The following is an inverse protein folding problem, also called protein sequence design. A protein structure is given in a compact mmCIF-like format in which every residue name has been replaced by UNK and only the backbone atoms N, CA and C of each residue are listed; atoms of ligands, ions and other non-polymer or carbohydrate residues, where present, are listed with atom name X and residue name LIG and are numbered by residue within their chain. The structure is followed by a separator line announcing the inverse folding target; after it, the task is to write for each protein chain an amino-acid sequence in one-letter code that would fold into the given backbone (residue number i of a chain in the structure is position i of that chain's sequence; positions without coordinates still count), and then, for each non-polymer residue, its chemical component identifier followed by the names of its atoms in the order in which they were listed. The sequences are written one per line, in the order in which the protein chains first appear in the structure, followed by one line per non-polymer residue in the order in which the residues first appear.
data_IF_491932810346
#
_entry.id   IF_491932810346
#
_cell.length_a   1.000
_cell.length_b   1.000
_cell.length_c   1.000
_cell.angle_alpha   90.00
_cell.angle_beta   90.00
_cell.angle_gamma   90.00
#
_symmetry.space_group_name_H-M   'P 1'
#
loop_
_entity.id
_entity.type
_entity.pdbx_description
1 polymer ?
#
# COMPACT_ATOMS: atom_id res chain seq x y z
N UNK A 1 -12.84 22.26 -60.45
CA UNK A 1 -12.26 21.48 -59.63
C UNK A 1 -10.26 21.09 -60.51
N UNK A 2 -9.57 22.57 -60.16
CA UNK A 2 -8.42 22.39 -60.69
C UNK A 2 -7.07 22.79 -59.23
N UNK A 3 -7.75 22.92 -58.17
CA UNK A 3 -6.72 23.47 -56.65
C UNK A 3 -6.66 22.71 -55.84
N UNK A 4 -7.19 21.07 -56.09
CA UNK A 4 -6.80 19.52 -54.94
C UNK A 4 -5.36 19.23 -54.84
N UNK A 5 -4.63 19.63 -56.23
CA UNK A 5 -3.38 18.30 -56.74
C UNK A 5 -2.53 19.07 -55.83
N UNK A 6 -2.25 20.47 -55.64
CA UNK A 6 -1.40 20.95 -54.87
C UNK A 6 -1.01 21.08 -53.58
N UNK A 7 -2.25 21.38 -53.01
CA UNK A 7 -2.75 20.66 -51.29
C UNK A 7 -1.69 19.57 -51.12
N UNK A 8 -2.38 18.46 -51.78
CA UNK A 8 -2.20 16.94 -51.76
C UNK A 8 -0.47 16.93 -51.50
N UNK A 9 0.41 17.52 -52.86
CA UNK A 9 1.68 17.47 -52.68
C UNK A 9 2.42 18.14 -51.25
N UNK A 10 1.96 18.90 -50.74
CA UNK A 10 2.87 19.85 -50.00
C UNK A 10 2.33 19.20 -48.35
N UNK A 11 1.25 18.44 -48.50
CA UNK A 11 0.80 17.51 -47.57
C UNK A 11 1.69 16.07 -47.16
N UNK A 12 1.95 15.60 -48.36
CA UNK A 12 2.93 14.53 -48.13
C UNK A 12 4.19 14.55 -47.98
N UNK A 13 4.47 15.65 -48.91
CA UNK A 13 6.00 16.48 -48.73
C UNK A 13 6.17 16.78 -47.20
N UNK A 14 4.96 17.34 -46.32
CA UNK A 14 5.49 17.73 -45.14
C UNK A 14 5.56 16.18 -44.31
N UNK A 15 4.36 15.54 -44.09
CA UNK A 15 4.53 14.00 -43.57
C UNK A 15 5.94 12.88 -43.87
N UNK A 16 6.64 12.88 -45.36
CA UNK A 16 7.88 13.05 -45.14
C UNK A 16 8.87 13.76 -44.42
N UNK A 17 8.95 14.48 -44.33
CA UNK A 17 9.91 15.39 -43.75
C UNK A 17 10.00 15.10 -41.73
N UNK A 18 8.37 14.85 -42.09
CA UNK A 18 8.35 14.45 -40.14
C UNK A 18 8.36 13.54 -39.89
N UNK A 19 8.67 12.16 -40.80
CA UNK A 19 8.87 10.72 -40.54
C UNK A 19 10.57 10.52 -40.90
N UNK A 20 10.97 11.17 -41.95
CA UNK A 20 12.05 10.78 -42.37
C UNK A 20 13.20 11.74 -41.68
N UNK A 21 12.78 13.11 -41.45
CA UNK A 21 14.16 13.94 -40.99
C UNK A 21 14.35 12.78 -39.78
N UNK A 22 13.58 13.20 -38.83
CA UNK A 22 13.92 12.23 -37.16
C UNK A 22 14.40 10.99 -37.26
N UNK A 23 14.11 10.09 -38.64
CA UNK A 23 14.77 8.56 -39.02
C UNK A 23 16.16 8.97 -38.95
N UNK A 24 16.76 9.48 -40.28
CA UNK A 24 17.88 10.05 -40.59
C UNK A 24 18.62 10.21 -39.65
N UNK A 25 17.98 11.27 -39.01
CA UNK A 25 18.87 11.81 -37.88
C UNK A 25 19.65 10.55 -36.67
N UNK A 26 18.70 9.43 -36.45
CA UNK A 26 18.76 8.22 -35.45
C UNK A 26 20.02 7.46 -35.92
N UNK A 27 19.79 7.29 -37.49
CA UNK A 27 20.27 5.85 -38.37
C UNK A 27 22.14 6.11 -37.99
N UNK A 28 22.62 7.29 -38.08
CA UNK A 28 23.68 7.62 -37.66
C UNK A 28 24.33 7.07 -36.39
N UNK A 29 23.07 7.03 -35.19
CA UNK A 29 23.44 6.59 -33.58
C UNK A 29 23.38 5.04 -33.25
N UNK A 30 22.74 4.56 -34.54
CA UNK A 30 22.91 2.71 -34.40
C UNK A 30 22.92 2.00 -35.07
N UNK A 31 24.56 2.36 -35.31
CA UNK A 31 25.66 1.32 -35.83
C UNK A 31 26.84 1.58 -35.08
N UNK A 32 26.58 1.55 -33.70
CA UNK A 32 27.59 1.20 -33.07
C UNK A 32 27.76 -0.12 -31.44
N UNK A 33 27.00 -1.03 -32.34
CA UNK A 33 26.81 -2.56 -31.38
C UNK A 33 28.38 -2.71 -31.07
N UNK A 34 29.10 -2.31 -29.82
CA UNK A 34 29.52 -2.77 -29.00
C UNK A 34 29.04 -3.49 -28.09
N UNK A 35 28.95 -4.96 -28.57
CA UNK A 35 28.93 -6.47 -27.45
C UNK A 35 29.24 -6.10 -26.51
N UNK A 36 28.80 -5.20 -25.25
CA UNK A 36 28.59 -4.69 -24.27
C UNK A 36 28.20 -6.08 -23.41
N UNK A 37 29.27 -7.15 -22.87
CA UNK A 37 28.17 -8.22 -21.90
C UNK A 37 27.55 -7.48 -21.09
N UNK A 38 26.36 -8.51 -21.16
CA UNK A 38 24.89 -7.83 -20.07
C UNK A 38 25.61 -8.58 -18.56
N UNK A 39 26.65 -8.24 -18.47
CA UNK A 39 26.90 -8.72 -17.26
C UNK A 39 27.31 -7.11 -16.27
N UNK A 40 26.75 -6.03 -16.41
CA UNK A 40 26.80 -4.99 -16.17
C UNK A 40 26.14 -4.91 -14.51
N UNK A 41 27.04 -5.17 -13.70
CA UNK A 41 26.38 -5.23 -11.76
C UNK A 41 25.77 -3.76 -12.67
N UNK A 42 24.40 -3.71 -12.08
CA UNK A 42 24.01 -2.45 -11.59
C UNK A 42 24.37 -2.33 -10.19
N UNK A 43 25.65 -0.87 -10.47
CA UNK A 43 25.85 -0.56 -9.24
C UNK A 43 24.91 0.20 -8.62
N UNK A 44 24.69 -0.41 -7.80
CA UNK A 44 23.77 0.52 -6.29
C UNK A 44 24.17 1.44 -6.21
N UNK A 45 22.95 2.64 -6.24
CA UNK A 45 23.10 3.82 -5.39
C UNK A 45 23.51 3.68 -4.03
N UNK A 46 24.23 4.86 -3.23
CA UNK A 46 24.75 4.74 -1.73
C UNK A 46 23.79 4.25 -1.11
N UNK A 47 23.73 2.93 -0.36
CA UNK A 47 22.97 2.36 0.44
C UNK A 47 22.63 0.86 0.28
N UNK A 48 21.89 0.67 -0.88
CA UNK A 48 21.85 -0.30 -1.89
C UNK A 48 22.88 -1.62 -1.51
N UNK A 49 23.80 -1.48 -1.75
CA UNK A 49 25.18 -2.62 -1.52
C UNK A 49 25.01 -3.12 -0.89
N UNK A 50 24.95 -2.70 0.56
CA UNK A 50 25.36 -2.64 1.51
C UNK A 50 23.66 -3.57 2.67
N UNK A 51 23.19 -3.58 1.78
CA UNK A 51 21.89 -4.19 1.43
C UNK A 51 21.66 -5.81 1.29
N UNK A 52 22.69 -6.15 0.48
CA UNK A 52 23.16 -7.34 -0.60
C UNK A 52 22.99 -8.60 0.35
N UNK A 53 23.91 -8.28 1.95
CA UNK A 53 23.72 -9.76 2.37
C UNK A 53 22.25 -10.26 3.96
N UNK A 54 21.45 -9.94 2.93
CA UNK A 54 20.40 -10.55 3.64
C UNK A 54 19.86 -12.08 3.27
N UNK A 55 18.66 -12.95 3.81
CA UNK A 55 17.85 -13.53 3.51
C UNK A 55 17.13 -12.96 2.37
N UNK A 56 17.27 -14.09 1.50
CA UNK A 56 16.60 -13.86 0.15
C UNK A 56 14.58 -14.50 0.54
N UNK A 57 14.35 -12.96 0.09
CA UNK A 57 12.65 -13.09 -0.05
C UNK A 57 12.28 -13.54 -1.53
N UNK A 58 11.24 -14.50 -1.51
CA UNK A 58 10.94 -15.41 -3.10
C UNK A 58 8.93 -14.65 -2.76
N UNK A 59 9.15 -13.06 -4.05
CA UNK A 59 7.91 -12.53 -4.49
C UNK A 59 7.31 -13.43 -5.92
N UNK A 60 6.27 -13.57 -5.63
CA UNK A 60 5.39 -13.69 -6.84
C UNK A 60 4.81 -12.26 -7.49
N UNK A 61 5.37 -12.52 -8.21
CA UNK A 61 4.77 -11.40 -9.22
C UNK A 61 3.29 -11.83 -9.89
N UNK A 62 2.43 -10.81 -9.86
CA UNK A 62 1.06 -11.90 -10.01
C UNK A 62 1.05 -11.47 -11.65
N UNK A 63 0.80 -10.10 -11.99
CA UNK A 63 0.71 -9.69 -13.39
C UNK A 63 1.89 -10.02 -13.99
N UNK A 64 2.84 -11.11 -13.86
CA UNK A 64 3.94 -10.97 -14.59
C UNK A 64 3.83 -13.28 -14.60
N UNK A 65 3.49 -13.18 -13.74
CA UNK A 65 3.80 -14.89 -13.36
C UNK A 65 4.83 -15.38 -13.07
N UNK A 66 5.86 -15.04 -12.39
CA UNK A 66 7.06 -15.31 -12.13
C UNK A 66 7.66 -15.12 -10.59
N UNK A 67 8.04 -15.65 -10.49
CA UNK A 67 9.32 -15.59 -8.93
C UNK A 67 10.40 -14.37 -8.93
N UNK A 68 10.59 -13.90 -8.13
CA UNK A 68 11.61 -12.69 -8.19
C UNK A 68 11.93 -12.81 -7.02
N UNK A 69 13.17 -13.21 -6.95
CA UNK A 69 14.36 -13.28 -5.67
C UNK A 69 15.13 -12.01 -4.96
N UNK A 70 14.68 -11.72 -4.16
CA UNK A 70 15.72 -10.28 -3.43
C UNK A 70 15.86 -10.69 -1.82
N UNK A 71 17.05 -9.92 -1.68
CA UNK A 71 17.58 -9.50 -0.78
C UNK A 71 16.43 -8.75 0.62
N UNK A 72 16.06 -9.61 1.83
CA UNK A 72 14.95 -9.22 2.68
C UNK A 72 15.33 -7.47 2.56
N UNK A 73 16.09 -7.00 2.79
CA UNK A 73 16.03 -5.27 2.92
C UNK A 73 15.76 -4.65 1.74
N UNK A 74 16.33 -4.84 0.66
CA UNK A 74 15.80 -4.51 -0.69
C UNK A 74 14.00 -4.68 -0.88
N UNK A 75 13.70 -5.50 -0.53
CA UNK A 75 12.42 -6.10 -0.39
C UNK A 75 11.83 -4.77 0.39
N UNK A 76 12.20 -4.61 1.52
CA UNK A 76 11.31 -4.07 2.23
C UNK A 76 11.65 -2.46 1.83
N UNK A 77 12.70 -2.32 1.25
CA UNK A 77 12.74 -0.75 0.50
C UNK A 77 11.65 -0.96 -0.96
N UNK A 78 11.12 -1.66 -1.67
CA UNK A 78 10.40 -1.83 -2.58
C UNK A 78 8.63 -1.77 -2.06
N UNK A 79 8.48 -2.23 -0.76
CA UNK A 79 7.36 -2.25 0.06
C UNK A 79 7.11 -0.97 0.83
N UNK A 80 8.14 -0.30 1.04
CA UNK A 80 7.78 1.12 1.79
C UNK A 80 7.69 2.19 0.53
N UNK A 81 8.39 2.22 -0.35
CA UNK A 81 8.11 2.88 -1.72
C UNK A 81 6.79 2.67 -2.22
N UNK A 82 6.09 1.35 -2.36
CA UNK A 82 4.54 1.46 -2.42
C UNK A 82 3.79 2.11 -1.75
N UNK A 83 3.97 1.32 -0.28
CA UNK A 83 3.35 1.56 0.67
C UNK A 83 2.93 3.07 1.59
N UNK A 84 4.08 3.79 1.20
CA UNK A 84 4.19 5.20 2.13
C UNK A 84 4.96 6.38 1.31
N UNK A 85 4.15 7.66 1.41
CA UNK A 85 5.00 8.21 0.53
C UNK A 85 6.48 8.74 1.07
N UNK A 86 7.22 9.20 0.27
CA UNK A 86 8.64 9.37 0.50
C UNK A 86 8.85 10.49 1.18
N UNK A 87 7.91 11.68 1.01
CA UNK A 87 8.00 12.65 1.70
C UNK A 87 7.45 13.07 3.26
N UNK A 88 6.68 11.50 3.57
CA UNK A 88 6.57 11.53 5.20
C UNK A 88 7.63 11.56 5.95
N UNK A 89 7.84 11.71 7.16
CA UNK A 89 9.15 12.10 8.04
C UNK A 89 9.85 10.69 8.26
N UNK A 90 11.31 10.85 8.30
CA UNK A 90 12.06 9.61 8.52
C UNK A 90 12.07 8.72 9.53
N UNK A 91 11.14 9.24 10.52
CA UNK A 91 10.60 8.05 11.63
C UNK A 91 9.66 7.59 11.47
N UNK A 92 8.83 8.02 10.36
CA UNK A 92 7.56 7.47 10.04
C UNK A 92 8.02 6.52 8.76
N UNK A 93 8.49 6.68 8.63
CA UNK A 93 9.46 5.52 7.35
C UNK A 93 10.21 4.66 8.25
N UNK A 94 10.80 4.69 8.86
CA UNK A 94 11.38 3.96 9.80
C UNK A 94 10.35 3.17 10.36
N UNK A 95 9.36 3.74 10.88
CA UNK A 95 8.10 2.61 11.78
C UNK A 95 7.39 1.63 10.42
N UNK A 96 7.39 1.94 9.33
CA UNK A 96 6.75 1.37 8.52
C UNK A 96 8.09 0.45 8.10
N UNK A 97 9.05 0.32 7.97
CA UNK A 97 10.31 -0.50 7.97
C UNK A 97 10.06 -1.71 8.85
N UNK A 98 10.09 -1.23 9.87
CA UNK A 98 10.45 -2.26 10.90
C UNK A 98 8.43 -3.20 10.75
N UNK A 99 7.20 -2.37 10.54
CA UNK A 99 6.46 -3.35 10.32
C UNK A 99 6.29 -3.92 8.46
N UNK A 100 6.78 -3.56 7.21
CA UNK A 100 7.09 -4.17 7.12
C UNK A 100 8.11 -5.48 6.78
N UNK A 101 9.04 -5.26 7.99
CA UNK A 101 9.91 -6.27 7.97
C UNK A 101 9.00 -7.18 8.64
N UNK A 102 8.95 -7.13 9.59
CA UNK A 102 7.89 -7.82 10.48
C UNK A 102 6.97 -8.99 9.76
N UNK A 103 5.97 -8.25 9.01
CA UNK A 103 5.40 -9.20 7.88
C UNK A 103 5.98 -9.82 7.12
N UNK A 104 7.20 -9.40 6.40
CA UNK A 104 7.63 -10.95 5.70
C UNK A 104 8.70 -11.24 6.38
N UNK A 105 8.95 -11.41 7.56
CA UNK A 105 9.69 -12.42 8.47
C UNK A 105 8.52 -13.21 8.83
N UNK A 106 7.24 -12.54 9.78
CA UNK A 106 6.30 -13.77 10.26
C UNK A 106 5.32 -14.82 9.02
N UNK A 107 5.13 -13.78 7.47
CA UNK A 107 5.59 -14.93 6.38
C UNK A 107 5.88 -16.29 6.19
N UNK A 108 7.42 -15.65 5.89
CA UNK A 108 8.14 -16.64 6.26
C UNK A 108 8.41 -17.92 7.15
N UNK A 109 7.69 -17.59 8.44
CA UNK A 109 7.86 -18.21 9.73
C UNK A 109 6.59 -19.45 9.63
N UNK A 110 5.32 -18.76 9.00
CA UNK A 110 4.15 -19.34 8.92
C UNK A 110 4.06 -20.60 7.79
N UNK A 111 4.69 -19.35 6.37
CA UNK A 111 4.25 -20.38 5.20
C UNK A 111 2.82 -19.87 5.00
N UNK A 112 2.76 -20.50 3.88
CA UNK A 112 1.45 -19.91 3.20
C UNK A 112 0.88 -21.01 1.78
N UNK A 113 0.15 -21.76 2.18
CA UNK A 113 -0.63 -22.61 1.25
C UNK A 113 -1.39 -22.57 0.29
N UNK A 114 -1.36 -21.25 0.30
CA UNK A 114 -2.16 -20.63 -0.82
C UNK A 114 -1.56 -20.10 -2.14
N UNK A 115 -0.48 -19.60 -1.80
CA UNK A 115 0.70 -19.07 -2.37
C UNK A 115 1.53 -20.38 -3.67
N UNK A 116 1.80 -19.67 -4.95
CA UNK A 116 3.03 -20.63 -5.61
C UNK A 116 3.93 -21.38 -5.22
N UNK A 117 3.68 -22.16 -5.37
CA UNK A 117 4.95 -23.41 -5.07
C UNK A 117 6.61 -22.67 -4.90
N UNK A 118 6.73 -22.16 -3.55
CA UNK A 118 8.26 -21.50 -3.79
C UNK A 118 8.21 -20.24 -3.71
N UNK A 119 7.08 -19.27 -3.49
CA UNK A 119 6.79 -18.10 -3.10
C UNK A 119 6.40 -17.79 -1.42
N UNK A 120 7.04 -16.67 -1.21
CA UNK A 120 6.53 -16.40 0.36
C UNK A 120 5.85 -15.56 0.50
N UNK A 121 5.49 -14.64 -0.67
CA UNK A 121 4.37 -13.79 -0.81
C UNK A 121 4.14 -13.51 -2.08
N UNK A 122 2.85 -12.58 -2.15
CA UNK A 122 2.49 -11.66 -3.44
C UNK A 122 2.74 -10.03 -3.67
N UNK A 123 2.72 -9.68 -4.92
CA UNK A 123 2.92 -8.59 -4.63
C UNK A 123 1.46 -7.63 -4.96
N UNK A 124 0.33 -7.95 -4.24
CA UNK A 124 -0.90 -7.85 -4.64
C UNK A 124 -1.28 -6.79 -2.72
N UNK A 125 -2.42 -6.17 -2.65
CA UNK A 125 -2.93 -5.67 -1.40
C UNK A 125 -3.13 -6.76 -0.32
N UNK A 126 -3.27 -7.94 -0.59
CA UNK A 126 -3.65 -9.15 -0.07
C UNK A 126 -2.61 -9.53 1.06
N UNK A 127 -1.09 -8.87 0.48
CA UNK A 127 0.04 -8.93 1.45
C UNK A 127 0.38 -7.67 1.26
N UNK A 128 1.70 -6.98 0.34
CA UNK A 128 1.86 -5.72 0.55
C UNK A 128 2.34 -5.44 -1.06
N UNK A 129 1.79 -4.13 -1.04
CA UNK A 129 2.07 -3.22 -2.22
C UNK A 129 4.25 -3.82 -2.38
N UNK A 130 4.49 -3.97 -3.71
CA UNK A 130 5.96 -3.95 -4.21
C UNK A 130 6.31 -3.74 -5.11
N UNK A 131 7.02 -2.87 -5.46
CA UNK A 131 7.88 -2.10 -6.34
C UNK A 131 9.41 -2.56 -6.40
N UNK A 132 9.31 -3.14 -7.59
CA UNK A 132 10.92 -2.59 -7.84
C UNK A 132 11.51 -1.88 -8.33
N UNK A 133 13.05 -1.30 -8.20
CA UNK A 133 13.89 -0.61 -8.93
C UNK A 133 13.46 0.42 -9.98
N UNK A 134 13.29 -0.24 -10.95
CA UNK A 134 12.99 0.10 -12.62
C UNK A 134 11.51 0.51 -12.55
N UNK A 135 10.29 0.06 -11.47
CA UNK A 135 8.98 0.66 -11.90
C UNK A 135 9.04 1.84 -10.70
N UNK A 136 10.09 1.95 -9.70
CA UNK A 136 10.29 3.38 -9.14
C UNK A 136 10.83 3.97 -9.64
N UNK A 137 11.80 3.96 -10.24
CA UNK A 137 12.49 5.06 -11.20
C UNK A 137 11.23 5.24 -12.01
N UNK A 138 10.43 4.68 -12.85
CA UNK A 138 9.61 5.07 -14.10
C UNK A 138 8.16 6.11 -13.22
N UNK A 139 8.14 6.01 -11.89
CA UNK A 139 7.07 6.28 -11.10
C UNK A 139 7.24 7.62 -10.79
N UNK A 140 8.52 7.86 -10.49
CA UNK A 140 9.25 9.05 -9.70
C UNK A 140 10.02 10.19 -10.45
N UNK A 141 10.58 9.22 -11.56
CA UNK A 141 10.79 10.40 -12.68
C UNK A 141 12.61 11.09 -12.03
N UNK A 142 12.85 12.03 -12.07
CA UNK A 142 13.38 12.98 -11.63
C UNK A 142 13.13 12.88 -10.42
N UNK A 143 12.71 12.84 -9.23
CA UNK A 143 12.56 12.64 -7.81
C UNK A 143 12.67 11.08 -7.26
N UNK A 144 13.42 10.18 -8.39
CA UNK A 144 13.49 9.27 -7.93
C UNK A 144 14.99 9.21 -6.94
N UNK A 145 15.58 9.77 -6.65
CA UNK A 145 17.43 9.40 -6.52
C UNK A 145 17.27 9.97 -4.93
N UNK A 146 16.49 10.95 -4.61
CA UNK A 146 16.13 11.53 -3.16
C UNK A 146 15.02 10.45 -2.71
N UNK A 147 14.23 10.14 -3.25
CA UNK A 147 13.09 9.42 -2.43
C UNK A 147 13.52 7.92 -2.39
N UNK A 148 14.09 7.40 -2.93
CA UNK A 148 15.32 6.04 -2.67
C UNK A 148 16.18 6.29 -1.68
N UNK A 149 17.02 7.53 -1.68
CA UNK A 149 18.00 7.63 -0.75
C UNK A 149 17.50 7.85 0.65
N UNK A 150 16.60 8.33 0.96
CA UNK A 150 15.44 8.39 2.34
C UNK A 150 14.72 7.50 2.72
N UNK A 151 14.26 6.69 1.73
CA UNK A 151 13.05 5.39 2.05
C UNK A 151 14.57 4.18 2.46
N UNK A 152 16.06 3.99 1.24
CA UNK A 152 17.00 2.98 1.97
C UNK A 152 17.52 3.46 3.26
N UNK A 153 18.10 4.78 3.24
CA UNK A 153 18.68 5.32 4.53
C UNK A 153 17.47 5.09 5.94
N UNK A 154 16.06 5.35 5.77
CA UNK A 154 15.16 4.46 7.08
C UNK A 154 14.86 2.86 7.16
N UNK A 155 15.12 2.30 6.37
CA UNK A 155 15.32 0.98 6.08
C UNK A 155 16.72 0.46 6.56
N UNK A 156 17.92 1.10 6.46
CA UNK A 156 18.67 0.95 6.91
C UNK A 156 19.68 1.04 8.50
N UNK A 157 18.92 1.91 8.24
CA UNK A 157 18.52 2.74 10.01
C UNK A 157 17.74 1.50 10.98
N UNK A 158 17.16 0.85 10.41
CA UNK A 158 16.17 -0.31 11.19
C UNK A 158 16.56 -1.48 10.57
N UNK A 159 17.89 -2.11 9.91
CA UNK A 159 18.24 -3.03 9.52
C UNK A 159 17.84 -4.22 10.71
N UNK A 160 17.27 -5.26 9.73
CA UNK A 160 17.03 -6.23 10.74
C UNK A 160 16.15 -6.10 11.99
N UNK A 161 15.62 -4.97 12.54
CA UNK A 161 14.59 -4.69 13.62
C UNK A 161 13.18 -5.33 13.25
N UNK A 162 13.14 -5.88 13.75
CA UNK A 162 11.13 -6.63 13.57
C UNK A 162 10.41 -6.22 15.15
N UNK A 163 9.25 -6.01 15.20
CA UNK A 163 8.08 -6.32 16.22
C UNK A 163 8.00 -7.79 16.57
N UNK A 164 7.98 -7.71 17.91
CA UNK A 164 7.62 -9.29 18.43
C UNK A 164 6.51 -8.63 20.06
N UNK A 165 5.85 -9.84 19.74
CA UNK A 165 4.97 -10.05 20.96
C UNK A 165 5.11 -11.74 21.54
N UNK A 166 5.79 -11.45 22.96
CA UNK A 166 5.85 -13.13 23.51
C UNK A 166 6.92 -13.74 22.80
N UNK A 167 7.82 -13.32 22.13
CA UNK A 167 9.07 -13.35 21.41
C UNK A 167 8.51 -13.85 20.03
N UNK A 168 7.43 -14.04 19.18
CA UNK A 168 7.15 -14.16 18.10
C UNK A 168 7.13 -13.32 17.32
N UNK A 169 6.82 -13.00 16.20
CA UNK A 169 6.97 -11.76 15.06
C UNK A 169 5.28 -11.62 15.24
N UNK A 170 5.25 -10.10 15.25
CA UNK A 170 3.70 -9.57 15.55
C UNK A 170 3.01 -9.98 14.15
N UNK A 171 1.58 -9.57 13.68
CA UNK A 171 0.79 -9.39 12.39
C UNK A 171 0.77 -7.72 12.85
N UNK A 172 2.04 -7.41 11.85
CA UNK A 172 2.16 -6.13 11.59
C UNK A 172 1.56 -5.37 10.68
N UNK A 173 -0.10 -5.22 11.31
CA UNK A 173 -1.04 -4.68 10.13
C UNK A 173 -0.63 -3.23 9.89
N UNK A 174 -1.20 -2.60 9.05
CA UNK A 174 -1.41 -0.60 8.74
C UNK A 174 -2.36 -0.70 7.88
N UNK A 175 -2.38 0.74 7.88
CA UNK A 175 -3.05 1.33 7.03
C UNK A 175 -3.24 2.79 6.87
N UNK A 176 -3.50 3.44 5.57
CA UNK A 176 -3.54 4.89 5.12
C UNK A 176 -3.90 6.17 6.45
N UNK A 177 -5.00 6.04 6.90
CA UNK A 177 -5.63 7.07 7.89
C UNK A 177 -6.57 6.98 8.74
N UNK A 178 -6.69 7.22 9.85
CA UNK A 178 -8.06 6.69 10.60
C UNK A 178 -8.93 7.82 10.72
N UNK A 179 -9.75 7.38 11.44
CA UNK A 179 -10.81 8.46 12.11
C UNK A 179 -10.91 8.85 13.05
N UNK A 180 -9.42 8.87 13.50
CA UNK A 180 -9.47 9.41 14.64
C UNK A 180 -9.00 8.42 15.72
N UNK A 181 -9.03 7.30 15.39
CA UNK A 181 -9.25 5.75 16.12
C UNK A 181 -8.86 4.48 15.37
N UNK A 182 -8.02 3.52 15.86
CA UNK A 182 -7.48 2.37 15.18
C UNK A 182 -9.26 1.55 15.85
N UNK A 183 -8.66 0.25 15.15
CA UNK A 183 -9.78 -1.19 15.62
C UNK A 183 -8.80 -1.90 16.21
N UNK A 184 -9.88 -2.37 16.95
CA UNK A 184 -9.60 -3.77 17.66
C UNK A 184 -9.55 -4.76 16.35
N UNK A 185 -8.48 -5.67 16.61
CA UNK A 185 -8.78 -7.14 15.35
C UNK A 185 -9.35 -7.62 15.49
N UNK A 186 -10.68 -7.88 16.13
CA UNK A 186 -11.74 -8.60 15.94
C UNK A 186 -12.47 -7.57 15.17
N UNK A 187 -12.59 -6.26 14.17
CA UNK A 187 -13.04 -5.73 13.23
C UNK A 187 -12.96 -6.05 12.10
N UNK A 188 -11.55 -7.25 11.86
CA UNK A 188 -11.28 -7.52 10.70
C UNK A 188 -10.66 -8.98 10.81
N UNK A 189 -10.44 -9.78 11.61
CA UNK A 189 -9.68 -11.06 12.05
C UNK A 189 -11.34 -11.58 12.97
N UNK A 190 -11.57 -12.66 13.04
CA UNK A 190 -12.13 -13.15 14.17
C UNK A 190 -11.95 -13.55 15.26
N UNK A 191 -10.55 -13.35 15.75
CA UNK A 191 -10.16 -13.63 17.14
C UNK A 191 -9.12 -12.10 17.71
N UNK A 192 -9.19 -12.15 19.15
CA UNK A 192 -8.80 -11.27 19.66
C UNK A 192 -6.74 -11.44 19.52
N UNK A 193 -6.36 -10.46 19.01
CA UNK A 193 -5.10 -10.10 18.91
C UNK A 193 -4.27 -9.15 19.93
N UNK A 194 -4.02 -9.37 20.99
CA UNK A 194 -3.50 -8.09 22.70
C UNK A 194 -2.93 -7.37 21.90
N UNK A 195 -1.75 -7.41 20.71
CA UNK A 195 -1.47 -6.43 20.71
C UNK A 195 -1.69 -5.14 19.51
N UNK A 196 -3.01 -5.58 18.46
CA UNK A 196 -3.79 -4.98 17.69
C UNK A 196 -4.86 -4.80 18.93
N UNK A 197 -4.88 -3.02 19.38
CA UNK A 197 -6.09 -2.83 19.97
C UNK A 197 -7.15 -1.10 19.81
N UNK A 198 -7.98 -0.83 19.54
CA UNK A 198 -8.15 0.18 19.41
C UNK A 198 -7.47 1.13 20.31
N UNK A 199 -6.82 2.03 19.98
CA UNK A 199 -5.85 3.82 20.30
C UNK A 199 -6.11 4.95 19.64
N UNK A 200 -6.05 5.96 20.18
CA UNK A 200 -6.19 7.45 20.02
C UNK A 200 -5.10 7.35 18.28
N UNK A 201 -5.41 8.36 17.26
CA UNK A 201 -4.82 8.68 16.47
C UNK A 201 -5.13 10.19 15.69
N UNK A 202 -5.20 11.07 16.61
CA UNK A 202 -5.78 12.77 16.47
C UNK A 202 -4.92 12.93 15.37
N UNK A 203 -3.60 12.94 14.76
CA UNK A 203 -3.01 13.45 14.12
C UNK A 203 -3.79 13.19 12.68
N UNK A 204 -4.42 12.30 12.53
CA UNK A 204 -5.00 11.55 10.97
C UNK A 204 -6.06 12.65 10.47
N UNK A 205 -6.30 13.84 11.43
CA UNK A 205 -7.94 14.24 10.95
C UNK A 205 -6.83 15.48 10.05
N UNK A 206 -5.47 16.03 10.34
CA UNK A 206 -4.37 16.25 9.19
C UNK A 206 -4.94 16.31 7.72
N UNK A 207 -4.64 14.45 7.78
CA UNK A 207 -4.35 13.86 6.56
C UNK A 207 -5.48 14.37 5.42
N UNK A 208 -5.20 14.76 4.39
CA UNK A 208 -6.08 14.77 2.89
C UNK A 208 -6.55 13.69 2.56
N UNK A 209 -6.74 12.34 2.94
CA UNK A 209 -7.47 11.28 2.98
C UNK A 209 -8.55 10.72 4.35
N UNK A 210 -8.46 12.59 5.11
CA UNK A 210 -8.85 11.72 6.53
C UNK A 210 -10.78 12.09 5.76
N UNK A 211 -11.67 12.56 4.90
CA UNK A 211 -12.81 12.43 4.65
C UNK A 211 -12.83 12.17 2.95
N UNK A 212 -14.01 11.45 2.49
CA UNK A 212 -14.44 11.06 1.07
C UNK A 212 -15.64 11.13 1.11
N UNK A 213 -16.10 11.51 -0.09
CA UNK A 213 -17.51 11.45 -0.22
C UNK A 213 -17.81 10.98 -1.73
N UNK A 214 -18.77 9.90 -1.79
CA UNK A 214 -19.29 8.91 -2.71
C UNK A 214 -20.32 9.48 -3.14
N UNK A 215 -21.10 9.41 -4.37
CA UNK A 215 -22.39 9.69 -4.50
C UNK A 215 -22.56 8.63 -5.84
N UNK A 216 -23.71 7.78 -5.55
CA UNK A 216 -24.27 6.65 -5.82
C UNK A 216 -25.66 6.82 -6.22
N UNK A 217 -26.31 6.36 -7.28
CA UNK A 217 -27.76 6.17 -7.59
C UNK A 217 -28.81 5.55 -7.14
N UNK A 218 -29.52 5.41 -6.38
CA UNK A 218 -30.31 4.50 -5.49
C UNK A 218 -30.53 3.21 -6.32
N UNK A 219 -30.28 3.20 -7.87
CA UNK A 219 -30.32 1.14 -8.22
C UNK A 219 -29.03 0.69 -8.13
N UNK A 220 -28.14 1.35 -8.11
CA UNK A 220 -26.75 0.96 -8.23
C UNK A 220 -26.53 0.72 -6.37
N UNK A 221 -26.77 1.31 -5.86
CA UNK A 221 -26.97 1.05 -4.13
C UNK A 221 -27.27 -0.39 -3.93
N UNK A 222 -29.15 -0.70 -4.15
CA UNK A 222 -29.85 -1.26 -4.06
C UNK A 222 -29.38 -2.58 -4.73
N UNK A 223 -28.89 -2.52 -6.30
CA UNK A 223 -28.04 -3.59 -6.66
C UNK A 223 -26.74 -3.90 -5.87
N UNK A 224 -25.96 -3.95 -5.54
CA UNK A 224 -24.70 -3.77 -5.14
C UNK A 224 -25.04 -4.43 -3.55
N UNK A 225 -25.89 -4.23 -2.93
CA UNK A 225 -26.20 -4.22 -1.39
C UNK A 225 -27.18 -5.64 -1.83
N UNK A 226 -28.26 -6.20 -2.72
CA UNK A 226 -28.76 -6.83 -3.10
C UNK A 226 -30.38 -6.54 -2.38
N UNK A 227 -30.62 -4.95 -1.84
CA UNK A 227 -31.66 -4.56 -1.16
C UNK A 227 -32.40 -4.09 -1.82
N UNK A 228 -33.95 -3.32 -0.95
CA UNK A 228 -34.62 -2.14 -1.68
C UNK A 228 -34.74 -0.89 -0.52
N UNK A 229 -34.71 0.17 -0.67
CA UNK A 229 -35.16 1.09 -0.17
C UNK A 229 -36.32 1.27 0.38
N UNK A 230 -36.62 1.75 1.76
CA UNK A 230 -37.93 2.00 2.03
C UNK A 230 -38.58 3.23 0.94
N UNK A 231 -39.82 3.56 0.73
CA UNK A 231 -40.77 4.56 0.25
C UNK A 231 -40.49 5.55 1.13
N UNK A 232 -40.08 5.67 2.32
CA UNK A 232 -39.86 6.71 3.01
C UNK A 232 -39.14 7.76 3.35
N UNK A 233 -38.10 7.69 2.41
CA UNK A 233 -36.99 8.37 1.75
C UNK A 233 -35.86 7.38 2.58
N UNK A 234 -35.70 7.21 3.41
CA UNK A 234 -34.66 6.59 4.39
C UNK A 234 -33.71 5.22 3.67
N UNK A 235 -32.38 5.59 3.97
CA UNK A 235 -31.26 4.42 3.30
C UNK A 235 -30.96 3.11 4.27
N UNK A 236 -30.68 3.31 5.93
CA UNK A 236 -30.60 2.58 6.37
C UNK A 236 -30.17 3.37 8.07
N UNK A 237 -30.83 2.35 8.82
CA UNK A 237 -29.88 2.77 10.41
C UNK A 237 -28.83 2.52 10.59
N UNK A 238 -27.62 3.04 10.80
CA UNK A 238 -26.44 2.50 11.61
C UNK A 238 -27.18 2.18 13.19
N UNK A 239 -26.99 0.61 13.54
CA UNK A 239 -27.69 0.26 14.38
C UNK A 239 -26.63 0.21 15.41
N UNK A 240 -25.51 -0.02 15.54
CA UNK A 240 -23.82 0.13 16.73
C UNK A 240 -22.68 0.46 15.62
N UNK A 241 -21.15 1.04 16.65
CA UNK A 241 -20.34 1.20 16.40
C UNK A 241 -19.16 0.24 17.11
N UNK A 242 -18.39 0.23 16.46
CA UNK A 242 -17.26 -0.21 16.95
C UNK A 242 -16.24 0.68 18.40
N UNK A 243 -15.42 0.07 18.95
CA UNK A 243 -14.57 1.17 20.08
C UNK A 243 -13.85 2.05 19.01
N UNK A 244 -12.97 2.05 17.96
CA UNK A 244 -12.78 2.60 17.31
C UNK A 244 -13.88 3.80 16.11
N UNK A 245 -15.14 3.26 16.80
CA UNK A 245 -16.06 4.72 16.32
C UNK A 245 -16.59 4.37 14.38
N UNK A 246 -15.44 3.05 13.87
CA UNK A 246 -16.26 2.82 12.54
C UNK A 246 -18.06 1.98 12.53
N UNK A 247 -18.63 1.82 11.89
CA UNK A 247 -20.18 1.16 12.07
C UNK A 247 -19.77 0.01 12.17
N UNK A 248 -20.18 -0.81 13.17
CA UNK A 248 -20.23 -1.74 13.20
C UNK A 248 -21.08 -3.07 12.37
N UNK A 249 -22.33 -2.22 12.85
CA UNK A 249 -23.76 -2.96 11.79
C UNK A 249 -25.07 -1.84 11.55
N UNK A 250 -25.36 -2.41 10.59
CA UNK A 250 -26.77 -1.25 10.02
C UNK A 250 -27.40 -2.22 9.66
N UNK A 251 -28.85 -1.93 10.03
CA UNK A 251 -30.10 -2.44 9.39
C UNK A 251 -30.48 -1.73 8.09
N UNK A 252 -30.43 -2.18 6.87
CA UNK A 252 -31.34 -1.75 5.46
C UNK A 252 -32.63 -2.03 5.42
N UNK A 253 -33.82 -2.07 5.43
CA UNK A 253 -34.99 -2.53 5.30
C UNK A 253 -35.43 -3.63 5.63
N UNK A 254 -34.94 -3.83 7.09
CA UNK A 254 -34.63 -5.53 7.90
C UNK A 254 -33.91 -6.55 6.96
N UNK A 255 -32.93 -6.17 6.46
CA UNK A 255 -31.23 -6.91 6.03
C UNK A 255 -30.41 -6.26 6.88
N UNK A 256 -29.52 -7.18 7.32
CA UNK A 256 -28.20 -6.37 8.50
C UNK A 256 -27.11 -6.66 7.42
N UNK A 257 -26.34 -5.73 7.74
CA UNK A 257 -24.87 -5.74 7.39
C UNK A 257 -23.59 -5.27 8.37
N UNK A 258 -22.81 -5.88 7.83
CA UNK A 258 -21.73 -5.20 9.05
C UNK A 258 -21.26 -3.84 7.65
N UNK A 259 -20.95 -3.02 8.75
CA UNK A 259 -19.85 -1.99 8.09
C UNK A 259 -18.88 -1.88 6.90
N UNK A 260 -18.32 -3.33 7.40
CA UNK A 260 -17.08 -3.49 6.09
C UNK A 260 -18.14 -4.31 5.30
N UNK A 261 -18.95 -5.04 5.50
CA UNK A 261 -20.03 -5.70 3.98
C UNK A 261 -20.06 -4.38 3.29
N UNK A 262 -20.79 -3.03 4.03
CA UNK A 262 -21.04 -1.75 3.00
C UNK A 262 -19.95 -1.14 2.78
N UNK A 263 -18.61 -1.08 3.06
CA UNK A 263 -17.65 -1.11 2.67
C UNK A 263 -16.98 -1.84 1.36
N UNK A 264 -16.95 -2.74 1.71
CA UNK A 264 -16.13 -3.72 0.63
C UNK A 264 -17.47 -3.82 -0.55
N UNK A 265 -18.78 -3.99 -0.93
CA UNK A 265 -19.89 -4.02 -1.84
C UNK A 265 -19.60 -2.66 -2.60
N UNK A 266 -20.18 -1.75 -1.64
CA UNK A 266 -20.01 -0.36 -2.61
C UNK A 266 -18.41 0.45 -2.57
N UNK A 267 -17.56 -0.15 -2.20
CA UNK A 267 -16.09 0.26 -2.46
C UNK A 267 -15.27 1.47 -2.28
N UNK A 268 -16.15 1.41 -0.83
CA UNK A 268 -15.67 2.92 0.26
C UNK A 268 -14.30 2.99 0.95
N UNK A 269 -13.87 4.35 1.08
CA UNK A 269 -12.64 4.30 1.96
C UNK A 269 -12.46 3.95 3.32
N UNK A 270 -13.63 3.68 4.04
CA UNK A 270 -13.77 2.94 4.89
C UNK A 270 -14.70 2.24 5.53
N UNK A 271 -15.04 2.12 6.65
CA UNK A 271 -16.29 1.42 7.42
C UNK A 271 -16.71 2.75 8.42
N UNK A 272 -16.04 3.44 8.34
CA UNK A 272 -16.68 4.77 9.13
C UNK A 272 -17.71 5.85 7.84
N UNK A 273 -18.46 5.64 7.84
CA UNK A 273 -19.42 6.01 7.08
C UNK A 273 -21.37 7.14 7.71
N UNK A 274 -21.51 8.24 7.20
CA UNK A 274 -22.84 8.05 7.28
C UNK A 274 -23.18 8.63 5.79
N UNK A 275 -24.61 8.33 6.02
CA UNK A 275 -25.35 8.80 4.30
C UNK A 275 -26.56 9.84 4.53
N UNK A 276 -27.27 9.87 3.77
CA UNK A 276 -28.68 10.68 3.20
C UNK A 276 -28.76 10.20 1.85
N UNK A 277 -29.80 10.26 1.58
CA UNK A 277 -30.70 10.46 0.32
C UNK A 277 -30.74 11.68 0.09
N UNK A 278 -30.62 11.79 -1.36
CA UNK A 278 -31.19 13.46 -2.00
C UNK A 278 -31.15 13.04 -3.38
N UNK A 279 -32.41 13.28 -3.99
CA UNK A 279 -32.99 13.00 -4.77
C UNK A 279 -33.32 11.49 -5.49
N UNK A 280 -33.12 11.01 -6.00
CA UNK A 280 -32.67 10.03 -7.18
C UNK A 280 -31.04 9.36 -6.27
N UNK A 281 -30.36 9.80 -5.32
CA UNK A 281 -28.79 9.42 -5.17
C UNK A 281 -28.69 9.35 -3.41
N UNK A 282 -27.82 8.25 -3.08
CA UNK A 282 -27.26 8.14 -1.71
C UNK A 282 -25.94 9.01 -2.02
N UNK A 283 -25.86 9.70 -0.99
CA UNK A 283 -24.27 10.91 -0.18
C UNK A 283 -23.74 10.33 0.47
N UNK A 284 -22.92 9.72 0.66
CA UNK A 284 -22.23 8.57 1.45
C UNK A 284 -20.69 9.74 1.71
N UNK A 285 -20.81 9.73 3.22
CA UNK A 285 -19.57 10.36 3.71
C UNK A 285 -18.93 9.33 4.69
N UNK A 286 -17.19 9.33 4.00
CA UNK A 286 -16.87 8.40 5.24
C UNK A 286 -15.43 9.32 5.40
N UNK A 287 -15.04 8.31 6.67
CA UNK A 287 -13.81 9.03 7.89
C UNK A 287 -12.84 8.27 7.69
N UNK A 288 -11.44 8.29 7.44
CA UNK A 288 -10.67 7.84 7.18
C UNK A 288 -10.21 7.08 5.93
N UNK A 289 -9.03 5.82 5.80
CA UNK A 289 -8.74 5.37 4.56
C UNK A 289 -8.02 3.68 4.91
N UNK A 290 -8.86 2.83 4.63
CA UNK A 290 -8.18 1.64 5.16
C UNK A 290 -9.09 0.66 6.17
N UNK A 291 -8.51 -0.54 6.68
CA UNK A 291 -9.61 -1.28 7.50
C UNK A 291 -9.20 -1.18 8.97
N UNK A 292 -8.17 0.09 9.21
CA UNK A 292 -8.37 0.60 10.76
C UNK A 292 -7.50 0.27 11.35
N UNK A 293 -6.92 -1.27 11.55
CA UNK A 293 -6.42 -1.82 12.88
C UNK A 293 -4.88 -1.65 12.19
N UNK A 294 -3.84 -1.70 13.59
CA UNK A 294 -2.83 -1.71 14.20
C UNK A 294 -2.23 0.17 13.29
N UNK A 295 -0.80 -0.03 12.87
CA UNK A 295 -0.65 1.64 12.58
C UNK A 295 -1.44 2.51 11.12
N UNK A 296 -1.90 3.94 12.01
CA UNK A 296 -2.22 4.61 11.05
C UNK A 296 -0.72 5.35 10.20
N UNK A 297 -0.48 5.65 8.86
CA UNK A 297 0.49 6.05 7.92
C UNK A 297 1.00 7.58 8.44
N UNK A 298 -0.56 7.56 7.82
CA UNK A 298 -0.85 9.48 8.26
C UNK A 298 -0.77 9.90 9.91
N UNK A 299 -0.93 8.98 10.81
CA UNK A 299 -0.76 8.82 12.22
C UNK A 299 0.57 8.68 12.77
N UNK A 300 1.55 8.34 12.26
CA UNK A 300 2.87 8.19 12.25
C UNK A 300 3.65 9.19 11.98
N UNK A 301 3.16 9.45 10.81
CA UNK A 301 3.62 10.72 10.28
C UNK A 301 3.32 12.06 11.05
N UNK A 302 2.21 11.90 11.46
CA UNK A 302 1.48 13.23 12.54
C UNK A 302 2.60 13.10 13.92
N UNK A 303 2.70 11.60 14.36
CA UNK A 303 3.54 12.03 15.70
C UNK A 303 5.30 12.18 15.53
N UNK A 304 5.70 11.80 14.02
CA UNK A 304 7.02 11.94 13.52
C UNK A 304 7.12 13.14 13.88
N UNK A 305 6.26 14.10 13.21
CA UNK A 305 6.66 15.47 13.05
C UNK A 305 6.30 16.30 14.58
N UNK A 306 5.80 15.90 15.16
CA UNK A 306 5.66 16.28 16.81
C UNK A 306 7.20 15.77 17.55
N UNK A 307 8.20 14.95 16.79
CA UNK A 307 9.51 15.10 17.22
C UNK A 307 9.28 13.32 18.15
N UNK A 308 8.31 12.47 17.55
CA UNK A 308 8.29 11.26 18.24
C UNK A 308 9.11 10.39 17.16
N UNK A 309 10.02 9.52 18.10
CA UNK A 309 10.82 8.26 17.23
C UNK A 309 9.90 7.62 16.84
N UNK A 310 10.46 6.28 15.80
CA UNK A 310 9.74 5.09 15.58
C UNK A 310 9.34 4.22 16.58
N UNK A 311 10.23 4.41 17.63
CA UNK A 311 10.15 3.36 18.95
C UNK A 311 8.85 3.75 19.35
N UNK A 312 8.77 4.75 19.97
CA UNK A 312 7.41 5.54 20.40
C UNK A 312 6.54 5.45 19.05
N UNK A 313 6.51 5.50 18.10
CA UNK A 313 5.47 5.13 17.15
C UNK A 313 4.52 3.48 17.23
N UNK A 314 5.95 2.78 17.04
CA UNK A 314 5.25 1.70 16.79
C UNK A 314 4.59 0.91 18.48
N UNK A 315 4.95 1.42 19.44
CA UNK A 315 4.91 0.90 20.70
C UNK A 315 3.36 1.60 20.81
N UNK A 316 3.14 2.64 20.17
CA UNK A 316 1.56 3.34 20.26
C UNK A 316 0.60 2.52 19.74
N UNK A 317 0.93 2.05 18.72
CA UNK A 317 0.00 1.40 17.48
C UNK A 317 0.05 0.13 17.99
N UNK A 318 1.04 -1.24 18.26
CA UNK A 318 0.60 -2.08 19.10
C UNK A 318 1.30 -2.26 20.27
N UNK A 319 0.57 -2.24 20.91
CA UNK A 319 0.23 -2.19 22.42
C UNK A 319 1.22 -3.85 22.93
N UNK A 320 2.14 -3.68 23.38
CA UNK A 320 2.67 -4.13 24.60
C UNK A 320 4.25 -5.45 23.57
N UNK A 321 4.30 -4.45 22.57
CA UNK A 321 5.66 -5.14 21.56
C UNK A 321 6.89 -4.87 21.86
N UNK A 322 7.45 -5.51 21.44
CA UNK A 322 9.28 -5.42 21.79
C UNK A 322 9.74 -5.27 20.06
N UNK A 323 10.65 -4.49 20.52
CA UNK A 323 11.32 -4.36 19.12
C UNK A 323 12.37 -5.02 18.98
N UNK A 324 12.96 -6.11 18.44
CA UNK A 324 14.15 -7.37 18.74
C UNK A 324 14.90 -7.80 16.84
N UNK A 325 15.77 -7.84 17.46
CA UNK A 325 16.29 -8.35 15.57
C UNK A 325 16.19 -9.63 15.23
N UNK A 326 15.52 -9.92 14.11
CA UNK A 326 15.52 -10.92 13.29
C UNK A 326 16.35 -12.16 12.76
N UNK A 327 17.72 -11.70 13.48
CA UNK A 327 18.12 -12.82 13.28
C UNK A 327 18.31 -14.15 13.79
N UNK A 328 17.49 -14.01 14.74
CA UNK A 328 17.19 -15.55 15.38
C UNK A 328 15.96 -16.28 15.01
N UNK A 329 15.34 -15.37 14.55
CA UNK A 329 13.58 -16.03 14.04
C UNK A 329 14.12 -16.36 12.06
N UNK A 330 15.29 -15.51 11.43
CA UNK A 330 15.53 -15.76 10.11
C UNK A 330 16.35 -17.15 9.71
N UNK A 331 16.75 -17.51 11.38
CA UNK A 331 17.78 -18.72 11.12
C UNK A 331 17.05 -19.77 11.46
N UNK A 332 15.85 -19.68 11.73
CA UNK A 332 14.65 -21.12 11.71
C UNK A 332 14.17 -20.66 10.72
N UNK A 333 13.54 -19.99 9.98
CA UNK A 333 13.48 -20.03 8.69
C UNK A 333 14.68 -20.94 7.65
N UNK A 334 15.45 -20.40 7.71
CA UNK A 334 16.75 -21.25 6.88
C UNK A 334 16.65 -22.30 7.09
N UNK A 335 16.72 -22.91 8.14
CA UNK A 335 16.78 -24.28 8.62
C UNK A 335 15.69 -25.14 8.32
N UNK A 336 14.34 -24.37 7.96
CA UNK A 336 13.07 -25.01 7.30
C UNK A 336 13.35 -25.05 6.04
N UNK A 337 14.16 -24.54 5.48
CA UNK A 337 13.89 -24.37 4.15
C UNK A 337 14.84 -25.67 3.52
#
# INVERSE_FOLDING_TARGET
MTHLKPVLIVFSIFICIIFIVPTLLVLPFSSDKEKTNLNEKLEAGPGIGELADSVEVAVYRSGKEVIEKLPLEQYVVGVLAGEMPADFEKEALKAQALAARTFIVNKMMMGDSSLPKGADVTDTIDDQVFKNPSELASLWGADSEWKLKKISEAVLETKGQVLTYNGKPITAAFFSTSNGYTENSEAYWQNEIPYLRSVKSPWDEKSPKFTDQKIIPITEFEQKLGVKLPKDGSVGTITSRTEGKRVANVDINGTSFTGREIRDKLGLKSSDFSWYLKDSHIVISTKGYGHGVGMSQYGANGMAKEGKDYKEIVTHYYKGVKITTSEKLLQKVTAQR
#
